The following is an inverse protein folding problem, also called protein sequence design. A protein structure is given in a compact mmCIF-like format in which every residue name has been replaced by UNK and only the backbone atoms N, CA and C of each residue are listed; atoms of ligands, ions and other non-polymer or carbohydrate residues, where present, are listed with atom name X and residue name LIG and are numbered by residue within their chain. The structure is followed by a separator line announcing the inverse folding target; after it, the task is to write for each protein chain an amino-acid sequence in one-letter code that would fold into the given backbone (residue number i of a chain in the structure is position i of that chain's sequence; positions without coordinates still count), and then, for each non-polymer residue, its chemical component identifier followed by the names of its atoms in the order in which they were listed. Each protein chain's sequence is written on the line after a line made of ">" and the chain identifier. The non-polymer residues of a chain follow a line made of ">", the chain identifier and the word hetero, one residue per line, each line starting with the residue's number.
data_IF_294051125337
#
_entry.id   IF_294051125337
#
_cell.length_a   1.000
_cell.length_b   1.000
_cell.length_c   1.000
_cell.angle_alpha   90.00
_cell.angle_beta   90.00
_cell.angle_gamma   90.00
#
_symmetry.space_group_name_H-M   'P 1'
#
loop_
_entity.id
_entity.type
_entity.pdbx_description
1 polymer ?
#
# COMPACT_ATOMS: atom_id res chain seq x y z
N UNK A 1 38.77 10.02 -50.12
CA UNK A 1 38.24 9.08 -49.79
C UNK A 1 38.32 8.92 -48.25
N UNK A 2 37.19 10.14 -47.75
CA UNK A 2 36.90 10.11 -46.17
C UNK A 2 36.22 8.43 -46.00
N UNK A 3 37.07 7.83 -45.04
CA UNK A 3 36.02 6.65 -44.50
C UNK A 3 35.44 6.92 -43.17
N UNK A 4 34.18 6.85 -43.34
CA UNK A 4 32.81 7.79 -42.81
C UNK A 4 32.68 6.60 -41.22
N UNK A 5 32.67 6.76 -39.96
CA UNK A 5 33.12 5.91 -38.88
C UNK A 5 31.60 5.95 -38.44
N UNK A 6 31.47 4.59 -38.49
CA UNK A 6 29.63 4.18 -38.09
C UNK A 6 29.20 4.47 -36.85
N UNK A 7 28.35 5.72 -36.30
CA UNK A 7 28.08 6.38 -35.15
C UNK A 7 27.36 4.83 -34.14
N UNK A 8 27.83 4.70 -32.94
CA UNK A 8 26.73 3.99 -32.10
C UNK A 8 25.65 4.15 -31.61
N UNK A 9 24.63 4.12 -31.91
CA UNK A 9 23.22 4.47 -31.45
C UNK A 9 23.45 3.83 -29.81
N UNK A 10 22.53 4.74 -29.51
CA UNK A 10 22.57 5.20 -27.87
C UNK A 10 21.56 3.78 -27.42
N UNK A 11 22.14 2.30 -26.45
CA UNK A 11 21.55 1.72 -26.05
C UNK A 11 20.58 2.45 -25.28
N UNK A 12 19.09 1.99 -25.30
CA UNK A 12 18.07 2.56 -24.13
C UNK A 12 18.61 1.99 -23.53
N UNK A 13 18.91 2.73 -21.92
CA UNK A 13 19.40 2.38 -20.65
C UNK A 13 17.76 1.84 -20.75
N UNK A 14 18.11 0.00 -20.38
CA UNK A 14 17.16 -0.69 -19.74
C UNK A 14 16.73 -0.14 -18.60
N UNK A 15 15.33 -0.30 -18.20
CA UNK A 15 15.14 0.24 -16.30
C UNK A 15 15.52 -0.93 -15.75
N UNK A 16 16.00 -0.41 -14.87
CA UNK A 16 16.83 -1.22 -13.84
C UNK A 16 16.04 -1.76 -13.13
N UNK A 17 14.76 -1.20 -12.78
CA UNK A 17 13.89 -1.38 -11.69
C UNK A 17 12.54 -1.74 -12.26
N UNK A 18 12.58 -2.30 -13.23
CA UNK A 18 11.26 -3.66 -13.79
C UNK A 18 11.75 -5.30 -13.63
N UNK A 19 10.73 -5.58 -13.79
CA UNK A 19 10.61 -7.53 -14.01
C UNK A 19 10.97 -7.23 -15.44
N UNK A 20 12.10 -8.19 -15.51
CA UNK A 20 12.94 -8.21 -17.54
C UNK A 20 12.29 -8.88 -17.83
N UNK A 21 11.80 -10.19 -17.72
CA UNK A 21 10.87 -10.90 -18.32
C UNK A 21 9.45 -11.08 -17.34
N UNK A 22 8.31 -10.98 -17.62
CA UNK A 22 7.21 -10.88 -17.45
C UNK A 22 6.81 -12.89 -17.83
N UNK A 23 6.77 -13.18 -16.87
CA UNK A 23 6.52 -14.77 -17.09
C UNK A 23 5.03 -15.35 -17.65
N UNK A 24 5.11 -15.74 -18.88
CA UNK A 24 4.01 -16.52 -19.15
C UNK A 24 3.61 -17.66 -19.08
N UNK A 25 4.91 -18.53 -18.86
CA UNK A 25 4.88 -19.99 -18.55
C UNK A 25 4.99 -20.54 -17.00
N UNK A 26 3.80 -21.19 -16.33
CA UNK A 26 3.81 -21.71 -14.91
C UNK A 26 5.18 -21.89 -14.56
N UNK A 27 6.04 -22.71 -14.92
CA UNK A 27 7.29 -22.68 -13.92
C UNK A 27 7.80 -21.36 -13.78
N UNK A 28 7.75 -20.19 -14.84
CA UNK A 28 8.13 -19.02 -14.43
C UNK A 28 7.36 -17.95 -13.11
N UNK A 29 6.37 -18.15 -13.55
CA UNK A 29 5.39 -17.60 -12.37
C UNK A 29 6.15 -18.03 -11.24
N UNK A 30 6.15 -19.54 -10.62
CA UNK A 30 6.47 -20.48 -9.67
C UNK A 30 7.71 -19.58 -9.29
N UNK A 31 8.65 -19.37 -10.37
CA UNK A 31 10.53 -18.99 -10.10
C UNK A 31 10.19 -17.85 -8.92
N UNK A 32 9.48 -17.13 -9.94
CA UNK A 32 9.16 -15.13 -8.97
C UNK A 32 8.47 -15.63 -7.98
N UNK A 33 7.68 -16.26 -7.46
CA UNK A 33 6.79 -16.27 -6.30
C UNK A 33 7.79 -16.90 -5.37
N UNK A 34 8.59 -17.78 -5.85
CA UNK A 34 9.78 -18.26 -4.50
C UNK A 34 10.80 -17.26 -4.84
N UNK A 35 11.11 -16.47 -5.50
CA UNK A 35 12.04 -15.04 -5.04
C UNK A 35 11.40 -14.53 -3.98
N UNK A 36 10.36 -13.68 -4.62
CA UNK A 36 9.51 -13.21 -3.97
C UNK A 36 9.03 -13.41 -2.10
N UNK A 37 9.04 -14.52 -2.26
CA UNK A 37 8.75 -15.04 -0.63
C UNK A 37 9.87 -14.93 -0.06
N UNK A 38 11.01 -15.66 -0.75
CA UNK A 38 12.38 -15.77 0.20
C UNK A 38 12.77 -13.89 0.27
N UNK A 39 12.60 -13.24 -0.85
CA UNK A 39 12.49 -11.91 -0.43
C UNK A 39 12.48 -11.54 0.59
N UNK A 40 10.74 -11.53 0.66
CA UNK A 40 10.32 -11.13 2.15
C UNK A 40 10.61 -11.93 3.86
N UNK A 41 11.42 -12.88 3.34
CA UNK A 41 12.03 -13.87 4.58
C UNK A 41 13.14 -12.93 4.83
N UNK A 42 14.28 -12.30 4.11
CA UNK A 42 15.30 -11.98 3.99
C UNK A 42 15.17 -10.91 4.91
N UNK A 43 14.21 -10.40 3.81
CA UNK A 43 14.37 -8.18 4.41
C UNK A 43 13.66 -8.29 5.74
N UNK A 44 12.85 -9.41 6.42
CA UNK A 44 12.12 -9.25 7.61
C UNK A 44 13.86 -9.54 8.41
N UNK A 45 14.71 -10.35 8.30
CA UNK A 45 15.23 -11.07 9.21
C UNK A 45 16.67 -10.06 9.28
N UNK A 46 16.77 -9.32 8.15
CA UNK A 46 17.81 -8.49 7.86
C UNK A 46 18.11 -6.92 7.10
N UNK A 47 16.84 -6.62 7.16
CA UNK A 47 16.59 -5.30 6.77
C UNK A 47 16.38 -4.97 5.63
N UNK A 48 16.38 -3.92 4.78
CA UNK A 48 16.84 -3.88 3.31
C UNK A 48 18.49 -3.96 3.46
N UNK A 49 18.70 -3.06 4.09
CA UNK A 49 20.37 -3.00 3.66
C UNK A 49 20.71 -4.25 3.56
N UNK A 50 20.75 -5.58 4.35
CA UNK A 50 20.96 -6.02 4.74
C UNK A 50 20.55 -7.69 3.87
N UNK A 51 19.70 -7.28 3.32
CA UNK A 51 18.52 -8.08 2.29
C UNK A 51 19.46 -7.89 0.84
N UNK A 52 20.54 -9.22 0.32
CA UNK A 52 21.60 -9.14 -0.57
C UNK A 52 20.97 -10.06 -1.50
N UNK A 53 20.54 -9.96 -2.93
CA UNK A 53 20.29 -10.69 -3.96
C UNK A 53 20.90 -11.94 -3.42
N UNK A 54 22.41 -12.45 -3.47
CA UNK A 54 22.88 -13.67 -2.78
C UNK A 54 21.79 -14.53 -2.14
N UNK A 55 21.74 -13.95 -0.58
CA UNK A 55 20.84 -14.50 0.27
C UNK A 55 19.60 -14.74 -0.21
N UNK A 56 18.95 -13.91 -1.04
CA UNK A 56 17.47 -14.20 -1.61
C UNK A 56 17.23 -15.56 -2.58
N UNK A 57 18.53 -15.65 -3.68
CA UNK A 57 18.52 -16.35 -4.13
C UNK A 57 19.05 -18.30 -3.33
N UNK A 58 20.12 -17.62 -2.84
CA UNK A 58 20.16 -19.04 -1.97
C UNK A 58 18.70 -19.47 -0.98
N UNK A 59 18.00 -18.63 -0.34
CA UNK A 59 16.60 -18.98 0.11
C UNK A 59 15.14 -19.33 -0.44
N UNK A 60 15.77 -19.08 -2.02
CA UNK A 60 14.88 -19.36 -3.32
C UNK A 60 14.85 -20.79 -3.85
N UNK A 61 16.16 -20.66 -3.52
CA UNK A 61 16.50 -22.30 -3.73
C UNK A 61 17.14 -22.20 -5.15
N UNK A 62 17.38 -21.09 -5.95
CA UNK A 62 18.00 -20.68 -7.34
C UNK A 62 19.47 -20.50 -7.29
N UNK A 63 20.00 -20.32 -8.58
CA UNK A 63 20.85 -19.29 -8.86
C UNK A 63 20.71 -18.32 -9.18
N UNK A 64 21.74 -17.51 -8.75
CA UNK A 64 22.30 -16.14 -8.85
C UNK A 64 21.98 -16.00 -10.17
N UNK A 65 22.01 -16.31 -11.43
CA UNK A 65 21.85 -15.77 -12.81
C UNK A 65 20.39 -16.11 -13.14
N UNK A 66 19.63 -17.18 -12.29
CA UNK A 66 18.13 -17.06 -12.49
C UNK A 66 17.93 -16.22 -11.96
N UNK A 67 17.93 -15.83 -10.73
CA UNK A 67 17.39 -14.30 -9.91
C UNK A 67 17.45 -13.23 -10.87
N UNK A 68 18.48 -12.63 -11.64
CA UNK A 68 18.64 -11.77 -12.18
C UNK A 68 18.76 -11.86 -13.95
N UNK A 69 17.84 -13.15 -13.96
CA UNK A 69 16.93 -13.06 -15.42
C UNK A 69 15.90 -12.22 -15.10
N UNK A 70 15.32 -12.28 -14.02
CA UNK A 70 14.13 -12.04 -13.44
C UNK A 70 13.85 -10.59 -12.91
N UNK A 71 15.07 -10.04 -11.90
CA UNK A 71 15.05 -9.24 -11.14
C UNK A 71 16.93 -8.53 -11.15
N UNK A 72 16.75 -7.31 -12.17
CA UNK A 72 18.04 -6.43 -12.31
C UNK A 72 19.18 -6.55 -11.16
N UNK A 73 18.25 -5.88 -9.84
CA UNK A 73 19.16 -5.63 -9.27
C UNK A 73 18.01 -5.91 -7.59
N UNK A 74 18.61 -5.46 -6.31
CA UNK A 74 17.58 -5.61 -5.30
C UNK A 74 16.61 -5.12 -5.48
N UNK A 75 16.55 -3.78 -5.78
CA UNK A 75 15.46 -2.62 -5.69
C UNK A 75 14.30 -3.06 -6.76
N UNK A 76 14.44 -3.97 -7.65
CA UNK A 76 13.59 -4.92 -8.42
C UNK A 76 12.65 -5.41 -7.92
N UNK A 77 13.79 -6.14 -6.94
CA UNK A 77 12.69 -7.43 -5.97
C UNK A 77 11.45 -6.76 -5.16
N UNK A 78 12.59 -5.32 -4.50
CA UNK A 78 11.95 -4.37 -3.36
C UNK A 78 10.57 -4.04 -3.98
N UNK A 79 10.92 -3.21 -5.20
CA UNK A 79 9.81 -2.83 -6.05
C UNK A 79 8.39 -3.67 -6.10
N UNK A 80 8.74 -4.31 -6.40
CA UNK A 80 7.80 -6.38 -7.02
C UNK A 80 6.84 -6.17 -6.00
N UNK A 81 7.78 -6.81 -4.77
CA UNK A 81 7.35 -6.96 -3.46
C UNK A 81 6.36 -5.63 -3.19
N UNK A 82 6.29 -4.34 -3.01
CA UNK A 82 5.28 -3.15 -2.98
C UNK A 82 4.63 -2.94 -3.89
N UNK A 83 4.51 -3.89 -4.76
CA UNK A 83 3.84 -3.46 -6.22
C UNK A 83 2.47 -4.85 -6.04
N UNK A 84 2.79 -5.88 -5.65
CA UNK A 84 2.29 -7.17 -4.94
C UNK A 84 1.58 -6.28 -3.52
N UNK A 85 1.58 -5.95 -2.81
CA UNK A 85 1.31 -5.17 -1.83
C UNK A 85 0.36 -3.97 -1.82
N UNK A 86 0.44 -3.36 -3.02
CA UNK A 86 -0.47 -2.50 -3.22
C UNK A 86 -2.06 -3.34 -3.74
N UNK A 87 -1.28 -4.30 -5.04
CA UNK A 87 -2.39 -4.84 -5.40
C UNK A 87 -3.65 -5.95 -4.56
N UNK A 88 -2.73 -6.31 -3.67
CA UNK A 88 -3.25 -6.91 -2.43
C UNK A 88 -4.33 -5.88 -2.02
N UNK A 89 -3.49 -4.69 -1.45
CA UNK A 89 -4.82 -4.04 -0.35
C UNK A 89 -5.60 -3.66 -1.36
N UNK A 90 -5.50 -3.04 -2.68
CA UNK A 90 -6.96 -2.33 -3.41
C UNK A 90 -7.73 -3.57 -3.55
N UNK A 91 -7.22 -5.18 -3.46
CA UNK A 91 -8.03 -5.68 -3.90
C UNK A 91 -9.42 -6.12 -2.86
N UNK A 92 -8.79 -5.94 -1.47
CA UNK A 92 -8.94 -6.28 -0.06
C UNK A 92 -10.17 -5.59 -0.25
N UNK A 93 -9.87 -3.71 -0.46
CA UNK A 93 -10.38 -2.90 -0.10
C UNK A 93 -11.63 -3.27 -0.93
N UNK A 94 -11.92 -3.54 -2.32
CA UNK A 94 -12.88 -3.45 -2.79
C UNK A 94 -13.68 -4.98 -2.93
N UNK A 95 -13.59 -6.13 -2.22
CA UNK A 95 -13.62 -6.90 -1.84
C UNK A 95 -14.35 -6.60 -0.34
N UNK A 96 -13.89 -5.73 0.41
CA UNK A 96 -14.70 -5.18 1.33
C UNK A 96 -15.82 -4.41 1.18
N UNK A 97 -15.86 -3.36 0.22
CA UNK A 97 -16.85 -2.58 -0.35
C UNK A 97 -18.04 -2.86 -1.01
N UNK A 98 -17.85 -4.20 -1.38
CA UNK A 98 -18.63 -5.19 -2.08
C UNK A 98 -19.63 -5.92 -1.21
N UNK A 99 -18.53 -6.34 0.05
CA UNK A 99 -19.65 -7.25 0.60
C UNK A 99 -20.64 -6.26 1.71
N UNK A 100 -19.99 -5.34 2.48
CA UNK A 100 -20.38 -4.11 3.15
C UNK A 100 -21.95 -3.70 2.48
N UNK A 101 -21.55 -3.38 1.03
CA UNK A 101 -22.89 -3.31 0.18
C UNK A 101 -23.90 -4.04 0.47
N UNK A 102 -23.75 -5.33 -0.37
CA UNK A 102 -24.49 -6.36 -0.52
C UNK A 102 -25.16 -6.46 0.53
N UNK A 103 -24.39 -6.85 2.16
CA UNK A 103 -25.04 -7.15 3.09
C UNK A 103 -26.47 -5.77 4.03
N UNK A 104 -26.15 -4.64 3.54
CA UNK A 104 -26.56 -3.70 3.82
C UNK A 104 -26.26 -3.25 5.06
N UNK A 105 -25.31 -3.50 5.45
CA UNK A 105 -24.44 -2.91 6.76
C UNK A 105 -24.76 -1.83 7.13
N UNK A 106 -25.12 -1.19 8.57
CA UNK A 106 -25.08 0.14 8.84
C UNK A 106 -23.29 0.58 9.03
N UNK A 107 -23.90 2.40 8.76
CA UNK A 107 -22.23 2.83 8.02
C UNK A 107 -21.45 2.35 9.72
N UNK A 108 -22.11 2.10 10.73
CA UNK A 108 -21.28 2.23 11.85
C UNK A 108 -20.58 0.70 12.23
N UNK A 109 -20.99 -0.49 11.51
CA UNK A 109 -20.66 -1.71 11.42
C UNK A 109 -19.68 -1.93 10.37
N UNK A 110 -20.08 -0.78 9.36
CA UNK A 110 -18.97 -1.30 8.14
C UNK A 110 -17.74 -0.03 8.53
N UNK A 111 -17.85 0.87 9.19
CA UNK A 111 -16.29 1.57 9.83
C UNK A 111 -16.08 0.36 10.43
N UNK A 112 -16.39 -0.33 11.82
CA UNK A 112 -16.20 -1.31 12.38
C UNK A 112 -15.19 -2.51 11.76
N UNK A 113 -16.14 -3.12 10.71
CA UNK A 113 -14.96 -4.06 9.63
C UNK A 113 -14.06 -3.57 8.93
N UNK A 114 -13.78 -2.24 8.83
CA UNK A 114 -12.87 -1.45 8.05
C UNK A 114 -11.38 -1.52 8.68
N UNK A 115 -12.03 -1.04 10.42
CA UNK A 115 -10.66 -0.86 11.01
C UNK A 115 -10.36 -2.02 11.24
N UNK A 116 -11.13 -3.02 11.36
CA UNK A 116 -10.55 -4.62 12.01
C UNK A 116 -10.07 -5.28 10.77
N UNK A 117 -10.19 -4.64 9.32
CA UNK A 117 -9.54 -5.34 8.08
C UNK A 117 -8.26 -4.06 8.29
N UNK A 118 -8.20 -3.39 8.40
CA UNK A 118 -6.97 -2.31 8.48
C UNK A 118 -6.17 -2.92 9.56
N UNK A 119 -6.34 -3.29 10.67
CA UNK A 119 -5.74 -3.89 11.89
C UNK A 119 -4.65 -5.05 11.56
N UNK A 120 -5.76 -6.12 10.58
CA UNK A 120 -5.24 -7.13 10.19
C UNK A 120 -3.81 -7.19 9.11
N UNK A 121 -4.34 -6.56 8.53
CA UNK A 121 -3.14 -6.19 7.31
C UNK A 121 -1.96 -5.65 7.67
N UNK A 122 -2.31 -4.44 9.26
CA UNK A 122 -0.77 -4.52 9.49
C UNK A 122 -0.32 -5.22 10.56
N UNK A 123 -0.82 -6.22 11.55
CA UNK A 123 -0.09 -7.52 11.83
C UNK A 123 0.25 -8.49 11.12
N UNK A 124 -0.56 -8.53 9.99
CA UNK A 124 0.39 -9.70 8.98
C UNK A 124 1.75 -9.60 9.07
N UNK A 125 2.00 -8.80 8.50
CA UNK A 125 4.15 -8.41 8.74
C UNK A 125 4.16 -6.64 8.99
N UNK A 126 3.90 -6.13 9.89
CA UNK A 126 4.44 -4.65 9.87
C UNK A 126 5.69 -4.78 9.53
N UNK A 127 6.88 -5.33 10.14
CA UNK A 127 8.34 -5.10 9.87
C UNK A 127 8.72 -5.26 8.18
N UNK A 128 7.74 -6.05 7.22
CA UNK A 128 8.06 -6.22 5.89
C UNK A 128 7.73 -4.38 5.07
N UNK A 129 6.36 -3.97 5.82
CA UNK A 129 5.93 -3.21 5.47
C UNK A 129 6.70 -1.53 5.64
N UNK A 130 7.14 -1.55 6.91
CA UNK A 130 8.47 -0.47 7.33
C UNK A 130 9.58 -0.61 6.73
N UNK A 131 10.08 -2.02 6.17
CA UNK A 131 11.28 -1.82 5.63
C UNK A 131 10.76 -1.53 3.71
N UNK A 132 9.95 -1.97 2.93
CA UNK A 132 9.39 -1.82 1.92
C UNK A 132 9.33 -0.13 1.88
N UNK A 133 8.19 0.59 2.80
CA UNK A 133 7.77 2.01 2.61
C UNK A 133 9.45 3.15 3.06
N UNK A 134 9.75 2.75 4.68
CA UNK A 134 10.71 3.26 4.76
C UNK A 134 12.70 3.22 4.42
N UNK A 135 12.37 2.07 4.24
CA UNK A 135 14.37 1.90 3.81
C UNK A 135 14.63 2.05 2.79
N UNK A 136 13.14 1.14 1.74
CA UNK A 136 13.89 1.10 0.34
C UNK A 136 13.72 2.01 -0.51
N UNK A 137 15.23 2.77 -1.46
CA UNK A 137 14.84 3.53 -2.25
C UNK A 137 13.61 3.66 -3.14
N UNK A 138 12.43 4.44 -2.94
CA UNK A 138 11.85 4.95 -4.06
C UNK A 138 11.77 5.26 -5.14
N UNK A 139 11.49 4.52 -6.30
CA UNK A 139 12.07 5.07 -7.69
C UNK A 139 10.93 5.63 -7.74
N UNK A 140 10.79 6.92 -9.02
CA UNK A 140 9.89 8.07 -9.41
C UNK A 140 8.36 7.52 -9.69
N UNK A 141 8.26 5.97 -10.46
CA UNK A 141 8.02 5.47 -10.63
C UNK A 141 6.57 4.68 -9.36
N UNK A 142 7.46 4.07 -8.80
CA UNK A 142 7.05 3.59 -7.79
C UNK A 142 5.93 4.39 -6.46
N UNK A 143 6.76 5.81 -6.56
CA UNK A 143 6.24 6.90 -5.72
C UNK A 143 4.73 7.41 -6.34
N UNK A 144 4.26 7.41 -7.79
CA UNK A 144 3.45 7.34 -8.55
C UNK A 144 2.87 6.49 -8.22
N UNK A 145 2.63 5.43 -8.04
CA UNK A 145 2.53 4.31 -8.22
C UNK A 145 1.16 4.32 -6.69
N UNK A 146 2.44 4.38 -5.63
CA UNK A 146 1.48 4.92 -4.64
C UNK A 146 0.57 6.21 -4.15
N UNK A 147 0.88 6.56 -5.15
CA UNK A 147 -0.07 8.13 -5.45
C UNK A 147 -1.52 7.52 -5.73
N UNK A 148 -1.36 6.92 -6.83
CA UNK A 148 -2.40 6.36 -7.77
C UNK A 148 -2.99 6.01 -6.48
N UNK A 149 -2.29 4.82 -6.09
CA UNK A 149 -3.31 3.86 -5.18
C UNK A 149 -4.46 4.71 -4.06
N UNK A 150 -3.28 5.55 -3.52
CA UNK A 150 -3.81 6.39 -2.72
C UNK A 150 -5.42 7.19 -3.15
N UNK A 151 -5.02 7.77 -4.31
CA UNK A 151 -6.17 8.38 -4.70
C UNK A 151 -7.10 7.33 -5.03
N UNK A 152 -7.57 6.45 -5.98
CA UNK A 152 -7.68 5.22 -5.56
C UNK A 152 -8.91 4.91 -4.43
N UNK A 153 -8.04 4.81 -3.71
CA UNK A 153 -8.39 4.23 -2.08
C UNK A 153 -9.69 5.67 -1.81
N UNK A 154 -9.00 6.62 -1.88
CA UNK A 154 -9.95 7.70 -1.54
C UNK A 154 -11.37 7.91 -2.30
N UNK A 155 -11.34 7.86 -3.33
CA UNK A 155 -12.30 7.74 -4.59
C UNK A 155 -13.12 6.45 -4.04
N UNK A 156 -12.90 5.49 -3.62
CA UNK A 156 -13.49 3.85 -3.96
C UNK A 156 -14.25 4.53 -2.09
N UNK A 157 -13.89 5.07 -0.87
CA UNK A 157 -14.08 5.33 -0.01
C UNK A 157 -15.38 6.70 0.10
N UNK A 158 -15.06 7.44 -0.60
CA UNK A 158 -16.12 8.51 -0.80
C UNK A 158 -17.35 8.12 -1.47
N UNK A 159 -16.91 7.00 -2.83
CA UNK A 159 -18.35 6.52 -3.12
C UNK A 159 -18.91 5.96 -2.28
N UNK A 160 -18.16 4.94 -1.09
CA UNK A 160 -18.67 4.11 -0.64
C UNK A 160 -19.34 4.67 0.79
N UNK A 161 -19.36 6.14 0.94
CA UNK A 161 -19.73 6.96 2.32
C UNK A 161 -21.19 7.53 1.43
N UNK A 162 -21.25 7.68 0.01
CA UNK A 162 -22.41 8.16 -0.70
C UNK A 162 -23.72 7.16 -0.61
N UNK A 163 -23.47 6.11 -0.34
CA UNK A 163 -24.64 5.09 0.01
C UNK A 163 -25.05 5.53 1.50
N UNK A 164 -24.70 6.00 2.31
CA UNK A 164 -25.14 6.36 3.72
C UNK A 164 -25.75 7.68 4.46
N UNK A 165 -27.47 8.07 4.26
CA UNK A 165 -27.75 9.23 3.98
C UNK A 165 -27.70 9.96 5.08
N UNK A 166 -26.78 9.11 6.44
CA UNK A 166 -26.72 9.51 7.30
C UNK A 166 -25.45 10.27 7.20
N UNK A 167 -24.76 10.16 6.51
CA UNK A 167 -22.88 11.08 6.18
C UNK A 167 -23.39 12.58 5.83
N UNK A 168 -22.96 13.43 6.45
CA UNK A 168 -23.02 14.75 6.37
C UNK A 168 -22.27 15.57 6.13
N UNK A 169 -21.47 14.78 5.38
CA UNK A 169 -19.61 15.50 4.73
C UNK A 169 -20.27 16.02 3.16
N UNK A 170 -20.48 17.66 3.28
CA UNK A 170 -20.08 18.14 1.68
C UNK A 170 -19.25 17.75 0.75
N UNK A 171 -17.74 17.60 1.16
CA UNK A 171 -16.73 16.88 0.65
C UNK A 171 -16.54 15.58 0.94
N UNK A 172 -17.10 14.47 -0.16
CA UNK A 172 -16.66 13.24 0.42
C UNK A 172 -15.91 12.72 0.09
N UNK A 173 -14.63 13.14 -0.95
CA UNK A 173 -13.53 13.07 -1.23
C UNK A 173 -12.42 13.59 0.07
N UNK A 174 -12.36 14.48 0.79
CA UNK A 174 -11.68 15.15 2.03
C UNK A 174 -11.97 13.91 3.09
N UNK A 175 -13.18 13.58 2.92
CA UNK A 175 -14.12 12.28 4.14
C UNK A 175 -13.45 11.47 4.07
N UNK A 176 -13.15 11.18 2.72
CA UNK A 176 -12.72 9.82 2.41
C UNK A 176 -10.95 9.22 3.10
N UNK A 177 -10.45 10.33 2.62
CA UNK A 177 -8.82 10.83 3.36
C UNK A 177 -8.54 11.11 4.04
N UNK A 178 -9.87 11.96 5.76
CA UNK A 178 -9.35 11.50 6.60
C UNK A 178 -9.74 10.82 7.27
N UNK A 179 -10.43 9.98 6.91
CA UNK A 179 -10.59 8.49 7.68
C UNK A 179 -10.02 7.46 7.03
N UNK A 180 -9.28 7.57 5.69
CA UNK A 180 -8.34 6.51 4.87
C UNK A 180 -7.56 6.69 5.87
N UNK A 181 -6.44 8.00 6.21
CA UNK A 181 -5.43 7.77 6.80
C UNK A 181 -5.56 8.30 8.45
N UNK A 182 -6.80 8.54 9.06
CA UNK A 182 -6.47 8.65 10.73
C UNK A 182 -6.59 7.06 10.83
N UNK A 183 -6.99 6.47 10.34
CA UNK A 183 -7.36 5.10 10.12
C UNK A 183 -6.11 4.05 10.25
N UNK A 184 -5.17 4.42 8.82
CA UNK A 184 -3.85 3.66 8.64
C UNK A 184 -2.80 3.98 10.29
N UNK A 185 -3.12 5.36 10.10
CA UNK A 185 -1.71 6.31 10.99
C UNK A 185 -2.57 5.56 12.48
N UNK A 186 -3.30 5.65 12.64
CA UNK A 186 -3.53 5.14 14.33
C UNK A 186 -4.16 3.62 14.41
N UNK A 187 -3.70 2.56 13.36
CA UNK A 187 -3.99 1.09 13.52
C UNK A 187 -2.58 1.05 13.22
N UNK A 188 -1.76 1.39 12.24
CA UNK A 188 0.04 1.27 12.31
C UNK A 188 0.53 1.97 14.10
N UNK A 189 0.43 2.71 14.34
CA UNK A 189 1.61 2.95 15.59
C UNK A 189 0.21 1.94 16.41
N UNK A 190 -0.66 1.54 16.75
CA UNK A 190 -1.34 0.64 17.67
C UNK A 190 -0.58 -0.89 17.47
N UNK A 191 -0.50 -1.39 16.46
CA UNK A 191 0.16 -2.45 15.91
C UNK A 191 1.59 -2.30 16.37
N UNK A 192 2.62 -1.20 15.65
CA UNK A 192 3.70 -1.11 16.04
C UNK A 192 4.46 -1.54 17.25
N UNK A 193 3.47 -0.83 18.68
CA UNK A 193 3.69 -1.13 20.10
C UNK A 193 3.14 -2.15 21.02
N UNK A 194 2.82 -3.34 20.61
CA UNK A 194 2.04 -4.28 21.58
C UNK A 194 2.29 -3.98 22.65
N UNK A 195 3.65 -3.96 23.24
CA UNK A 195 3.96 -4.35 24.73
C UNK A 195 3.45 -3.07 25.55
N UNK A 196 3.43 -1.89 25.27
CA UNK A 196 3.46 -0.64 25.35
C UNK A 196 2.14 -0.17 25.23
N UNK A 197 1.02 -0.91 24.78
CA UNK A 197 -0.68 -0.31 24.78
C UNK A 197 -1.18 -0.36 25.94
N UNK A 198 -1.60 1.01 26.27
CA UNK A 198 -2.73 1.89 27.44
C UNK A 198 -3.95 1.51 27.08
N UNK A 199 -4.36 0.84 26.23
CA UNK A 199 -5.94 0.36 26.06
C UNK A 199 -5.88 -0.90 25.18
N UNK A 200 -6.93 -1.59 25.47
CA UNK A 200 -6.86 -2.70 24.18
C UNK A 200 -7.69 -2.74 23.01
N UNK A 201 -7.09 -3.70 22.54
CA UNK A 201 -7.81 -3.46 20.68
C UNK A 201 -9.47 -3.31 20.56
N UNK A 202 -10.36 -3.97 21.88
CA UNK A 202 -11.39 -3.93 21.59
C UNK A 202 -11.76 -2.60 21.87
N UNK A 203 -11.35 -1.36 23.20
CA UNK A 203 -11.38 -0.41 23.09
C UNK A 203 -10.77 0.56 22.44
N UNK A 204 -9.69 0.10 22.22
CA UNK A 204 -8.89 0.99 20.70
C UNK A 204 -10.30 0.89 19.16
N UNK A 205 -10.45 0.11 19.08
CA UNK A 205 -11.65 0.19 17.81
C UNK A 205 -12.89 0.60 18.21
N UNK A 206 -13.54 0.25 19.38
CA UNK A 206 -14.85 1.22 19.53
C UNK A 206 -14.27 2.84 19.82
N UNK A 207 -13.30 3.51 20.27
CA UNK A 207 -12.99 4.82 20.48
C UNK A 207 -13.18 5.19 19.36
N UNK A 208 -12.35 4.58 18.18
CA UNK A 208 -11.67 5.19 17.07
C UNK A 208 -12.72 5.10 15.90
N UNK A 209 -14.13 3.95 16.02
CA UNK A 209 -15.08 4.07 15.07
C UNK A 209 -16.31 4.87 15.51
N UNK A 210 -16.19 5.19 17.04
CA UNK A 210 -16.94 6.38 17.57
C UNK A 210 -16.80 7.53 17.36
N UNK A 211 -15.20 7.90 17.43
CA UNK A 211 -14.90 9.24 16.31
C UNK A 211 -15.09 9.53 14.95
N UNK A 212 -14.88 8.27 14.25
CA UNK A 212 -15.14 8.35 12.65
C UNK A 212 -16.70 8.47 12.67
N UNK A 213 -17.53 7.73 13.02
CA UNK A 213 -19.28 7.94 13.09
C UNK A 213 -19.55 9.39 12.99
N UNK A 214 -19.21 10.20 14.36
CA UNK A 214 -19.12 11.63 14.50
C UNK A 214 -18.86 12.47 13.48
N UNK A 215 -17.54 12.07 13.44
CA UNK A 215 -16.58 13.19 11.91
C UNK A 215 -17.80 13.18 10.73
N UNK A 216 -18.04 11.40 10.60
CA UNK A 216 -18.75 11.63 9.07
C UNK A 216 -20.64 11.91 9.50
N UNK A 217 -20.75 12.04 10.70
CA UNK A 217 -22.57 11.89 10.87
C UNK A 217 -22.84 13.94 11.52
N UNK A 218 -21.61 14.31 12.07
CA UNK A 218 -22.18 15.84 12.54
C UNK A 218 -22.30 16.51 11.43
N UNK A 219 -22.83 17.59 12.15
CA UNK A 219 -23.26 18.97 11.01
C UNK A 219 -22.32 19.69 11.19
N UNK A 220 -21.34 19.81 10.01
CA UNK A 220 -20.52 20.57 9.78
C UNK A 220 -21.52 22.50 9.57
N UNK A 221 -21.30 23.23 11.03
CA UNK A 221 -21.90 24.51 10.83
C UNK A 221 -20.97 24.86 9.95
N UNK A 222 -21.83 25.63 8.67
CA UNK A 222 -21.49 26.36 7.46
C UNK A 222 -19.72 27.20 7.81
N UNK A 223 -19.09 26.68 6.83
CA UNK A 223 -18.06 27.34 6.97
C UNK A 223 -18.45 28.67 5.64
N UNK A 224 -18.94 29.76 6.29
CA UNK A 224 -19.03 30.86 5.78
C UNK A 224 -17.86 31.81 5.18
N UNK A 225 -17.92 31.45 3.86
CA UNK A 225 -16.36 32.15 3.10
C UNK A 225 -15.96 33.06 3.85
N UNK A 226 -14.50 32.92 3.79
CA UNK A 226 -14.01 34.02 4.71
C UNK A 226 -14.17 35.47 3.94
N UNK A 227 -15.18 36.68 4.20
CA UNK A 227 -15.09 37.61 3.88
C UNK A 227 -13.91 38.47 3.63
N UNK A 228 -12.92 38.55 2.33
CA UNK A 228 -11.84 39.67 2.06
C UNK A 228 -11.80 40.76 3.34
N UNK A 229 -11.17 40.96 4.38
CA UNK A 229 -11.02 41.78 4.93
C UNK A 229 -9.44 42.54 4.22
N UNK A 230 -10.66 43.41 3.15
CA UNK A 230 -9.47 44.52 2.43
C UNK A 230 -9.16 45.79 3.55
N UNK A 231 -8.19 45.64 3.82
CA UNK A 231 -7.78 47.22 5.00
C UNK A 231 -6.02 47.48 4.00
#
# INVERSE_FOLDING_TARGET
>A
MAKSTPQRRPQKAKNRLELLKQPTQRRAIMTVDHILTAATQIFEKYGYAGGTTNRIAERAGVSIGTLYQYFPSKEAVAVALLENHINETNKKRHEWVDHMVSNRHGLRAALEDYVMGVMEVHEERPRLQHILLEETPLPERLHRLLIDAEREAIRTMAGFFALYPEVRRDDLTSAGYFVIHTVESLTHQFAAHPNEQTIDTNNFVLELVTMLEAYLTCNVAGNKPHQDITH
#
